data_IF_338548261922
#
_entry.id   IF_338548261922
#
_cell.length_a   1.000
_cell.length_b   1.000
_cell.length_c   1.000
_cell.angle_alpha   90.00
_cell.angle_beta   90.00
_cell.angle_gamma   90.00
#
_symmetry.space_group_name_H-M   'P 1'
#
loop_
_entity.id
_entity.type
_entity.pdbx_description
1 polymer ?
#
# COMPACT_ATOMS: atom_id res chain seq x y z
N UNK A 1 -6.43 43.40 18.21
CA UNK A 1 -5.22 43.48 17.78
C UNK A 1 -4.09 42.89 18.35
N UNK A 2 -3.86 42.43 19.89
CA UNK A 2 -3.07 41.41 19.99
C UNK A 2 -2.49 40.16 19.74
N UNK A 3 -3.68 39.06 19.04
CA UNK A 3 -4.01 38.26 18.54
C UNK A 3 -3.39 38.56 17.04
N UNK A 4 -3.31 38.88 16.45
CA UNK A 4 -2.67 38.80 14.90
C UNK A 4 -0.88 39.36 14.50
N UNK A 5 -0.62 40.01 15.72
CA UNK A 5 0.93 40.45 16.06
C UNK A 5 1.43 38.90 16.48
N UNK A 6 1.44 38.25 17.37
CA UNK A 6 1.79 37.36 18.08
C UNK A 6 1.85 36.38 16.76
N UNK A 7 0.37 35.94 16.29
CA UNK A 7 0.48 34.96 15.03
C UNK A 7 1.62 35.65 13.86
N UNK A 8 1.58 36.88 13.59
CA UNK A 8 2.58 37.20 12.17
C UNK A 8 4.05 37.24 13.00
N UNK A 9 4.49 36.96 14.21
CA UNK A 9 5.89 37.00 14.99
C UNK A 9 5.69 35.21 14.63
N UNK A 10 5.08 34.81 15.27
CA UNK A 10 4.97 33.36 15.00
C UNK A 10 5.18 32.65 13.42
N UNK A 11 4.81 33.38 12.64
CA UNK A 11 4.75 33.44 11.18
C UNK A 11 6.29 33.53 10.71
N UNK A 12 6.43 34.62 10.65
CA UNK A 12 8.05 35.12 11.05
C UNK A 12 8.97 34.54 11.32
N UNK A 13 8.88 33.97 12.56
CA UNK A 13 9.74 32.38 13.25
C UNK A 13 9.38 31.64 12.53
N UNK A 14 8.24 31.16 11.60
CA UNK A 14 8.30 29.94 11.00
C UNK A 14 9.10 30.02 9.19
N UNK A 15 8.61 31.25 8.98
CA UNK A 15 9.33 31.91 7.71
C UNK A 15 11.22 31.80 8.19
N UNK A 16 11.23 31.93 9.14
CA UNK A 16 12.66 32.12 9.58
C UNK A 16 13.16 30.94 9.42
N UNK A 17 12.73 30.21 10.57
CA UNK A 17 12.76 28.41 10.28
C UNK A 17 12.92 27.84 9.13
N UNK A 18 12.12 28.33 8.28
CA UNK A 18 11.61 28.03 6.60
C UNK A 18 12.70 27.76 5.96
N UNK A 19 13.49 29.25 6.14
CA UNK A 19 14.82 30.15 5.21
C UNK A 19 16.24 29.26 5.83
N UNK A 20 15.92 28.98 7.22
CA UNK A 20 16.98 28.42 7.69
C UNK A 20 17.26 26.87 7.59
N UNK A 21 15.70 26.41 6.98
CA UNK A 21 16.30 24.79 6.30
C UNK A 21 17.33 24.99 5.11
N UNK A 22 17.25 26.10 4.21
CA UNK A 22 18.92 26.02 3.44
C UNK A 22 19.97 26.17 4.25
N UNK A 23 19.89 26.62 5.44
CA UNK A 23 21.22 27.20 6.01
C UNK A 23 21.59 26.17 7.62
N UNK A 24 22.40 24.90 6.97
CA UNK A 24 23.16 24.08 7.87
C UNK A 24 22.59 24.02 9.81
N UNK A 25 21.78 24.42 9.77
CA UNK A 25 21.29 24.17 11.85
C UNK A 25 19.99 23.13 11.97
N UNK A 26 19.12 22.85 10.68
CA UNK A 26 18.15 22.07 10.93
C UNK A 26 17.73 21.19 9.74
N UNK A 27 18.48 19.43 9.92
CA UNK A 27 18.52 18.64 8.66
C UNK A 27 17.63 17.92 8.98
N UNK A 28 16.90 18.27 10.01
CA UNK A 28 16.11 16.76 9.96
C UNK A 28 14.55 16.61 9.34
N UNK A 29 14.22 15.47 8.95
CA UNK A 29 13.02 15.31 8.36
C UNK A 29 11.98 15.64 9.68
N UNK A 30 12.31 14.89 10.20
CA UNK A 30 11.14 14.84 11.41
C UNK A 30 10.91 16.20 11.91
N UNK A 31 11.23 17.06 12.01
CA UNK A 31 11.20 17.89 12.85
C UNK A 31 10.19 18.72 11.81
N UNK A 32 10.97 18.85 10.53
CA UNK A 32 10.55 19.40 9.24
C UNK A 32 8.33 19.32 9.71
N UNK A 33 8.43 17.76 9.30
CA UNK A 33 7.41 17.15 9.32
C UNK A 33 6.12 17.33 10.57
N UNK A 34 7.17 17.29 11.81
CA UNK A 34 5.97 18.16 12.71
C UNK A 34 5.95 19.51 13.03
N UNK A 35 7.01 20.81 12.23
CA UNK A 35 6.92 21.98 12.05
C UNK A 35 5.39 22.19 11.24
N UNK A 36 5.50 21.05 9.84
CA UNK A 36 4.24 21.63 9.17
C UNK A 36 2.81 20.80 9.74
N UNK A 37 2.76 20.10 10.43
CA UNK A 37 2.16 19.26 10.97
C UNK A 37 1.06 19.87 12.17
N UNK A 38 2.20 21.37 12.59
CA UNK A 38 1.61 22.17 13.95
C UNK A 38 1.35 23.26 12.90
N UNK A 39 1.36 24.01 11.84
CA UNK A 39 1.52 24.61 11.25
C UNK A 39 -0.01 24.83 10.80
N UNK A 40 -0.35 22.72 10.11
CA UNK A 40 -1.62 22.82 9.56
C UNK A 40 -2.73 23.09 10.55
N UNK A 41 -2.27 22.35 11.88
CA UNK A 41 -3.51 22.38 12.86
C UNK A 41 -3.98 23.66 13.24
N UNK A 42 -2.67 24.55 13.63
CA UNK A 42 -3.42 25.61 14.04
C UNK A 42 -3.96 26.72 12.90
N UNK A 43 -3.84 26.49 11.58
CA UNK A 43 -3.99 27.55 10.72
C UNK A 43 -3.29 28.41 10.60
N UNK A 44 -2.40 29.18 10.83
CA UNK A 44 -1.33 30.05 10.96
C UNK A 44 -1.19 30.69 9.50
N UNK A 45 -0.67 29.67 8.78
CA UNK A 45 -0.72 30.12 6.90
C UNK A 45 -1.65 30.58 6.88
N UNK A 46 -2.83 30.90 7.13
CA UNK A 46 -4.27 31.94 7.28
C UNK A 46 -3.64 33.32 7.04
N UNK A 47 -3.18 33.70 8.20
CA UNK A 47 -2.25 34.68 8.26
C UNK A 47 -1.76 35.70 6.96
N UNK A 48 -1.32 34.75 6.03
CA UNK A 48 -0.90 35.30 4.89
C UNK A 48 -2.16 35.27 3.85
N UNK A 49 -3.60 35.18 3.98
CA UNK A 49 -4.35 35.30 3.03
C UNK A 49 -4.87 33.78 1.95
N UNK A 50 -3.63 33.58 2.16
CA UNK A 50 -3.41 32.14 1.09
C UNK A 50 -4.07 30.87 1.41
N UNK A 51 -4.45 30.77 0.89
CA UNK A 51 -4.68 29.11 1.18
C UNK A 51 -3.95 27.87 1.10
N UNK A 52 -3.91 26.76 1.93
CA UNK A 52 -3.27 25.63 1.93
C UNK A 52 -2.32 25.15 0.80
N UNK A 53 -3.56 24.93 -0.24
CA UNK A 53 -2.94 24.69 -1.58
C UNK A 53 -1.76 25.99 -2.32
N UNK A 54 -2.11 26.71 -1.91
CA UNK A 54 -0.99 27.98 -2.55
C UNK A 54 0.14 28.43 -1.57
N UNK A 55 -0.22 27.90 -0.30
CA UNK A 55 1.33 28.64 0.44
C UNK A 55 2.03 27.34 0.16
N UNK A 56 1.78 25.78 0.36
CA UNK A 56 2.41 24.89 0.07
C UNK A 56 3.74 25.13 -0.99
N UNK A 57 3.56 25.44 -1.67
CA UNK A 57 4.12 25.73 -3.50
C UNK A 57 5.01 27.20 -2.90
N UNK A 58 4.31 28.33 -2.34
CA UNK A 58 4.96 29.00 -2.63
C UNK A 58 5.95 29.67 -1.17
N UNK A 59 5.79 29.01 0.05
CA UNK A 59 6.25 29.11 0.86
C UNK A 59 7.15 27.98 1.79
N UNK A 60 6.82 26.61 1.49
CA UNK A 60 7.46 25.55 1.50
C UNK A 60 8.49 25.15 0.43
N UNK A 61 8.11 25.27 -0.91
CA UNK A 61 8.40 24.71 -1.97
C UNK A 61 8.05 23.84 -2.56
N UNK A 62 7.39 22.62 -1.18
CA UNK A 62 6.90 21.50 -1.98
C UNK A 62 5.09 21.82 -2.16
N UNK A 63 4.68 20.85 -3.12
CA UNK A 63 3.30 20.61 -3.40
C UNK A 63 2.45 20.17 -2.17
N UNK A 64 1.18 21.18 -2.15
CA UNK A 64 0.19 20.34 -1.42
C UNK A 64 0.12 18.65 -1.10
N UNK A 65 0.21 18.05 -2.13
CA UNK A 65 0.28 16.65 -1.60
C UNK A 65 1.57 16.15 -1.15
N UNK A 66 2.35 16.34 -1.40
CA UNK A 66 3.99 16.33 -0.97
C UNK A 66 3.96 16.53 0.94
N UNK A 67 3.39 17.61 1.12
CA UNK A 67 3.26 18.42 2.46
C UNK A 67 2.35 17.26 3.55
N UNK A 68 1.22 17.13 2.50
CA UNK A 68 0.12 16.34 3.39
C UNK A 68 0.45 15.05 3.42
N UNK A 69 1.44 14.49 2.38
CA UNK A 69 1.89 12.61 2.99
C UNK A 69 2.83 13.38 3.97
N UNK A 70 3.90 14.24 3.87
CA UNK A 70 4.45 14.44 5.22
C UNK A 70 3.83 14.28 6.56
N UNK A 71 3.11 14.96 6.56
CA UNK A 71 2.09 15.32 7.45
C UNK A 71 1.66 14.00 7.49
N UNK A 72 1.20 13.30 6.97
CA UNK A 72 0.16 11.80 7.06
C UNK A 72 1.64 10.59 7.87
N UNK A 73 2.44 10.82 7.40
CA UNK A 73 3.47 9.51 7.32
C UNK A 73 3.97 10.25 8.82
N UNK A 74 3.94 10.90 9.41
CA UNK A 74 4.41 11.69 10.98
C UNK A 74 3.57 10.61 11.66
N UNK A 75 2.10 11.32 11.28
CA UNK A 75 0.82 10.70 12.35
C UNK A 75 0.42 9.35 12.51
N UNK A 76 1.33 8.63 11.20
CA UNK A 76 1.34 7.43 11.34
C UNK A 76 2.22 6.25 11.54
N UNK A 77 3.32 6.74 11.50
CA UNK A 77 4.77 6.23 11.79
C UNK A 77 5.53 6.45 13.10
N UNK A 78 5.14 8.06 13.06
CA UNK A 78 6.17 8.78 14.04
C UNK A 78 7.00 9.20 13.80
N UNK A 79 8.47 9.49 14.96
CA UNK A 79 9.52 10.07 14.66
C UNK A 79 10.13 8.81 14.37
N UNK A 80 9.92 7.99 14.72
CA UNK A 80 11.14 6.63 14.36
C UNK A 80 11.30 6.78 12.66
N UNK A 81 10.32 6.97 12.17
CA UNK A 81 10.11 6.64 10.58
C UNK A 81 11.48 7.65 9.89
N UNK A 82 10.84 9.05 10.53
CA UNK A 82 11.90 9.85 9.97
C UNK A 82 13.08 9.94 9.95
N UNK A 83 13.67 9.12 11.73
CA UNK A 83 15.32 9.26 11.70
C UNK A 83 15.77 8.49 11.04
N UNK A 84 14.90 6.98 10.84
CA UNK A 84 15.16 5.98 10.07
C UNK A 84 15.63 6.48 8.32
N UNK A 85 14.88 7.55 7.74
CA UNK A 85 14.79 8.02 6.50
C UNK A 85 15.94 8.84 6.76
N UNK A 86 16.76 9.37 7.53
CA UNK A 86 17.71 10.24 7.93
C UNK A 86 19.17 9.65 6.92
N UNK A 87 18.86 8.12 7.59
CA UNK A 87 20.49 7.27 7.27
C UNK A 87 20.18 6.61 5.91
N UNK A 88 18.73 6.39 5.68
CA UNK A 88 18.40 5.10 4.93
C UNK A 88 16.76 5.91 4.09
N UNK A 89 17.26 5.77 2.18
CA UNK A 89 16.03 6.17 2.07
C UNK A 89 15.12 5.34 2.01
N UNK A 90 14.12 5.27 3.03
CA UNK A 90 12.82 4.17 2.57
C UNK A 90 11.81 5.07 2.17
N UNK A 91 10.96 3.96 1.55
CA UNK A 91 9.97 4.28 1.45
C UNK A 91 8.28 4.10 2.63
N UNK A 92 7.59 4.86 2.53
CA UNK A 92 6.58 4.22 3.87
C UNK A 92 5.75 2.86 3.30
N UNK A 93 5.71 2.31 2.37
CA UNK A 93 5.23 0.79 1.91
C UNK A 93 6.77 0.04 2.65
N UNK A 94 7.88 0.23 2.58
CA UNK A 94 8.89 -0.64 2.93
C UNK A 94 8.74 -0.08 4.70
N UNK A 95 8.72 1.07 5.09
CA UNK A 95 8.64 0.68 6.24
C UNK A 95 7.77 0.27 7.00
N UNK A 96 6.32 0.37 6.69
CA UNK A 96 5.22 -1.00 6.88
C UNK A 96 5.65 -2.05 7.25
N UNK A 97 6.36 -2.94 6.17
CA UNK A 97 6.72 -3.82 6.31
C UNK A 97 7.87 -4.61 7.31
N UNK A 98 8.97 -3.42 7.95
CA UNK A 98 10.23 -3.57 8.78
C UNK A 98 9.34 -3.04 10.17
N UNK A 99 8.47 -2.46 10.35
CA UNK A 99 7.68 -1.71 11.37
C UNK A 99 7.80 -2.87 12.61
N UNK A 100 7.04 -4.57 12.17
CA UNK A 100 7.21 -5.57 13.45
C UNK A 100 8.48 -5.77 13.47
N UNK A 101 9.23 -5.51 12.75
CA UNK A 101 10.90 -5.48 13.71
C UNK A 101 11.39 -4.42 14.24
N UNK A 102 10.69 -3.28 14.24
CA UNK A 102 11.41 -1.70 15.03
C UNK A 102 11.09 -1.78 16.50
N UNK A 103 11.21 -2.06 17.93
CA UNK A 103 10.66 -1.85 18.83
C UNK A 103 11.95 -0.80 19.46
N UNK A 104 11.06 0.22 20.13
CA UNK A 104 11.80 1.55 21.17
C UNK A 104 12.72 1.63 20.18
N UNK A 105 12.57 2.61 18.85
CA UNK A 105 13.75 3.10 18.22
C UNK A 105 14.99 1.88 18.41
N UNK A 106 14.77 0.87 18.21
CA UNK A 106 16.12 -0.30 17.62
C UNK A 106 14.81 -0.95 16.59
N UNK A 107 16.22 -1.30 16.01
CA UNK A 107 15.37 -2.66 14.61
C UNK A 107 16.48 -3.75 14.67
N UNK A 108 15.39 -4.80 14.88
CA UNK A 108 16.05 -6.09 14.95
C UNK A 108 16.89 -6.49 13.76
N UNK A 109 18.30 -6.82 13.54
CA UNK A 109 19.17 -6.53 12.32
C UNK A 109 19.70 -8.52 12.99
N UNK A 110 19.49 -9.71 12.36
CA UNK A 110 19.76 -10.79 12.38
C UNK A 110 19.78 -11.09 14.35
N UNK A 111 18.51 -11.21 14.41
CA UNK A 111 18.05 -11.44 16.20
C UNK A 111 18.95 -10.57 17.08
N UNK A 112 19.30 -9.20 16.68
CA UNK A 112 19.67 -8.25 17.12
C UNK A 112 19.47 -7.26 17.28
N UNK A 113 18.59 -6.43 18.37
CA UNK A 113 18.02 -5.29 18.60
C UNK A 113 19.42 -4.49 18.34
N UNK A 114 19.05 -3.37 17.31
CA UNK A 114 19.67 -2.21 16.53
C UNK A 114 19.56 -0.91 17.08
N UNK A 115 20.47 -0.03 17.96
CA UNK A 115 19.34 1.42 17.97
C UNK A 115 19.49 2.09 16.55
N UNK A 116 18.41 2.53 16.26
CA UNK A 116 18.33 3.46 14.89
C UNK A 116 19.12 4.96 15.41
N UNK A 117 20.56 4.75 15.06
CA UNK A 117 21.92 5.59 15.31
C UNK A 117 22.54 6.33 14.24
N UNK A 118 23.13 7.15 14.27
CA UNK A 118 23.80 7.40 12.83
C UNK A 118 25.30 6.43 13.16
N UNK A 119 25.59 6.05 14.53
CA UNK A 119 26.68 5.09 14.41
C UNK A 119 26.22 3.96 13.97
N UNK A 120 25.18 3.82 13.99
CA UNK A 120 24.71 2.37 13.07
C UNK A 120 24.22 2.26 11.76
N UNK A 121 24.23 3.28 11.59
CA UNK A 121 23.05 4.21 10.35
C UNK A 121 24.13 2.85 8.51
N UNK A 122 24.93 2.81 8.72
CA UNK A 122 25.75 1.63 7.56
C UNK A 122 25.53 0.51 7.82
N UNK A 123 25.04 -0.11 9.27
CA UNK A 123 24.77 -1.30 9.45
C UNK A 123 23.23 -1.29 8.88
N UNK A 124 22.42 -0.76 9.37
CA UNK A 124 20.86 -0.52 9.06
C UNK A 124 20.95 -0.44 7.73
N UNK A 125 21.46 0.42 6.87
CA UNK A 125 20.99 0.14 5.64
C UNK A 125 21.21 -1.01 5.03
N UNK A 126 22.20 -1.58 5.16
CA UNK A 126 22.95 -2.79 4.62
C UNK A 126 21.89 -4.14 5.11
N UNK A 127 20.94 -3.99 6.10
CA UNK A 127 20.08 -4.66 6.74
C UNK A 127 18.82 -4.51 5.68
N UNK A 128 18.72 -3.24 5.38
CA UNK A 128 17.89 -2.82 5.23
C UNK A 128 17.26 -3.47 3.28
N UNK A 129 18.64 -3.64 2.86
CA UNK A 129 18.70 -3.58 1.01
C UNK A 129 19.18 -5.37 1.32
N UNK A 130 19.75 -5.72 2.20
CA UNK A 130 19.22 -6.94 2.01
C UNK A 130 18.04 -7.62 2.32
N UNK A 131 17.00 -6.84 3.30
CA UNK A 131 15.73 -6.84 3.20
C UNK A 131 15.09 -6.83 2.24
N UNK A 132 15.16 -5.71 1.55
CA UNK A 132 14.22 -5.81 -0.31
C UNK A 132 14.88 -6.26 -0.93
N UNK A 133 16.10 -6.78 -0.89
CA UNK A 133 16.42 -8.09 -2.06
C UNK A 133 15.36 -9.49 -1.87
N UNK A 134 15.26 -9.57 -0.81
CA UNK A 134 15.09 -10.68 -0.24
C UNK A 134 12.77 -10.69 -0.58
N UNK A 135 12.40 -9.04 -0.26
CA UNK A 135 11.38 -9.39 -0.66
C UNK A 135 11.01 -9.30 -2.17
N UNK A 136 11.48 -8.75 -2.82
CA UNK A 136 12.10 -8.67 -4.43
C UNK A 136 12.16 -10.37 -4.55
N UNK A 137 12.97 -10.94 -4.37
CA UNK A 137 13.38 -12.29 -4.58
C UNK A 137 11.50 -13.42 -4.44
N UNK A 138 11.32 -12.90 -3.00
CA UNK A 138 9.89 -13.18 -2.95
C UNK A 138 8.75 -13.43 -3.70
N UNK A 139 8.95 -11.91 -4.57
CA UNK A 139 7.94 -11.48 -5.42
C UNK A 139 7.87 -12.14 -6.86
N UNK A 140 8.92 -11.90 -7.46
CA UNK A 140 9.54 -12.88 -8.17
C UNK A 140 9.31 -14.51 -7.95
N UNK A 141 9.80 -15.11 -7.06
CA UNK A 141 8.95 -16.41 -6.57
C UNK A 141 7.73 -16.62 -7.09
N UNK A 142 6.66 -15.68 -6.03
CA UNK A 142 5.40 -16.28 -6.15
C UNK A 142 4.70 -15.76 -7.42
N UNK A 143 5.81 -14.75 -8.15
CA UNK A 143 5.17 -14.93 -10.08
C UNK A 143 5.01 -15.88 -10.86
N UNK A 144 6.83 -16.55 -10.52
CA UNK A 144 7.45 -17.47 -11.37
C UNK A 144 6.20 -18.59 -11.16
N UNK A 145 5.68 -19.01 -9.70
CA UNK A 145 5.01 -20.11 -9.21
C UNK A 145 3.76 -20.09 -9.40
N UNK A 146 3.09 -18.78 -10.01
CA UNK A 146 1.99 -17.98 -10.73
C UNK A 146 2.18 -18.71 -11.94
N UNK A 147 3.05 -18.15 -12.61
CA UNK A 147 3.32 -18.63 -14.39
C UNK A 147 3.26 -20.19 -14.54
N UNK A 148 3.53 -21.41 -12.99
CA UNK A 148 4.00 -22.22 -13.71
C UNK A 148 2.58 -23.10 -13.15
N UNK A 149 1.80 -22.19 -12.22
CA UNK A 149 0.33 -23.02 -12.40
C UNK A 149 -0.13 -22.57 -13.81
N UNK A 150 -0.41 -21.66 -14.81
CA UNK A 150 -1.03 -21.33 -15.55
C UNK A 150 -0.48 -22.40 -16.98
N UNK A 151 0.93 -22.78 -16.58
CA UNK A 151 0.95 -24.11 -17.93
C UNK A 151 -0.12 -25.44 -17.45
N UNK A 152 -0.24 -25.26 -16.22
CA UNK A 152 -1.58 -26.65 -15.61
C UNK A 152 -2.43 -26.29 -16.22
N UNK A 153 -2.88 -25.05 -16.23
CA UNK A 153 -4.16 -24.53 -17.20
C UNK A 153 -4.81 -24.56 -18.52
N UNK A 154 -5.53 -25.49 -19.12
CA UNK A 154 -5.41 -24.82 -20.86
C UNK A 154 -5.93 -23.43 -20.77
N UNK A 155 -4.97 -22.64 -22.10
CA UNK A 155 -4.68 -21.57 -22.31
C UNK A 155 -6.53 -20.65 -22.56
N UNK A 156 -7.25 -21.87 -22.67
CA UNK A 156 -8.57 -21.62 -23.05
C UNK A 156 -9.08 -21.32 -21.94
N UNK A 157 -9.12 -21.84 -20.90
CA UNK A 157 -9.83 -22.03 -19.39
C UNK A 157 -8.85 -20.94 -18.40
N UNK A 158 -7.77 -20.43 -18.88
CA UNK A 158 -6.83 -19.19 -18.55
C UNK A 158 -7.65 -17.95 -19.11
N UNK A 159 -7.70 -17.68 -20.02
CA UNK A 159 -8.93 -16.64 -20.95
C UNK A 159 -10.03 -16.40 -20.40
N UNK A 160 -10.84 -17.77 -19.81
CA UNK A 160 -12.02 -17.38 -19.26
C UNK A 160 -11.97 -16.78 -18.09
N UNK A 161 -11.31 -17.69 -17.04
CA UNK A 161 -10.64 -16.83 -15.47
C UNK A 161 -10.61 -15.74 -15.75
N UNK A 162 -9.64 -15.16 -16.47
CA UNK A 162 -9.51 -13.84 -16.62
C UNK A 162 -10.67 -13.20 -17.16
N UNK A 163 -11.61 -13.18 -18.02
CA UNK A 163 -12.71 -12.38 -18.22
C UNK A 163 -13.70 -12.59 -17.39
N UNK A 164 -13.87 -13.74 -16.65
CA UNK A 164 -14.23 -13.76 -15.00
C UNK A 164 -14.10 -13.04 -14.11
N UNK A 165 -13.16 -12.49 -13.77
CA UNK A 165 -12.01 -11.53 -13.05
C UNK A 165 -12.44 -10.22 -13.31
N UNK A 166 -12.28 -10.07 -14.52
CA UNK A 166 -12.58 -8.46 -15.05
C UNK A 166 -14.14 -8.16 -15.21
N UNK A 167 -15.04 -9.35 -15.36
CA UNK A 167 -16.17 -8.57 -14.65
C UNK A 167 -16.66 -8.82 -13.58
N UNK A 168 -15.71 -9.48 -12.54
CA UNK A 168 -16.21 -9.47 -11.09
C UNK A 168 -15.52 -8.09 -10.56
N UNK A 169 -14.52 -7.51 -10.85
CA UNK A 169 -14.02 -6.25 -10.84
C UNK A 169 -14.79 -5.40 -10.70
N UNK A 170 -15.41 -5.00 -12.19
CA UNK A 170 -16.55 -4.61 -12.69
C UNK A 170 -17.91 -4.27 -12.07
N UNK A 171 -17.77 -5.54 -11.70
CA UNK A 171 -19.86 -5.10 -10.83
C UNK A 171 -19.49 -4.56 -9.53
N UNK A 172 -17.80 -5.14 -8.66
CA UNK A 172 -17.99 -4.17 -7.60
C UNK A 172 -17.20 -2.81 -7.87
N UNK A 173 -16.75 -1.95 -8.83
CA UNK A 173 -16.70 -0.75 -8.82
C UNK A 173 -18.46 0.06 -9.23
N UNK A 174 -19.71 -0.97 -9.78
CA UNK A 174 -20.52 -0.37 -10.33
C UNK A 174 -21.57 -0.26 -8.56
N UNK A 175 -21.32 -1.49 -7.60
CA UNK A 175 -22.07 -1.53 -6.41
C UNK A 175 -22.28 -0.06 -5.43
N UNK A 176 -21.36 0.57 -5.44
CA UNK A 176 -21.44 1.57 -4.45
C UNK A 176 -21.95 2.71 -5.53
N UNK A 177 -22.37 2.46 -7.05
CA UNK A 177 -23.13 3.67 -7.74
C UNK A 177 -24.60 3.08 -7.83
N UNK A 178 -24.84 1.86 -6.99
CA UNK A 178 -26.27 1.64 -7.62
C UNK A 178 -27.73 2.45 -7.32
N UNK A 179 -28.66 2.54 -8.02
CA UNK A 179 -29.81 2.80 -7.15
C UNK A 179 -30.82 1.56 -7.09
N UNK A 180 -31.53 1.71 -5.72
CA UNK A 180 -32.52 0.96 -5.35
C UNK A 180 -33.07 -0.37 -6.52
N UNK A 181 -33.53 0.44 -7.64
CA UNK A 181 -34.12 -0.02 -8.72
C UNK A 181 -33.08 -1.16 -9.58
N UNK A 182 -31.38 -1.20 -9.26
CA UNK A 182 -30.52 -1.49 -9.79
C UNK A 182 -29.92 -2.16 -9.13
N UNK A 183 -29.68 -1.99 -7.90
CA UNK A 183 -29.68 -3.49 -6.63
C UNK A 183 -30.23 -4.60 -7.21
N UNK A 184 -31.48 -4.65 -6.89
CA UNK A 184 -32.38 -5.20 -6.84
C UNK A 184 -32.54 -6.22 -8.29
N UNK A 185 -32.12 -5.34 -9.77
CA UNK A 185 -31.78 -6.36 -10.96
C UNK A 185 -30.06 -7.12 -10.80
N UNK A 186 -29.37 -6.38 -10.25
CA UNK A 186 -27.66 -7.00 -9.82
C UNK A 186 -27.69 -8.11 -9.22
N UNK A 187 -28.97 -8.18 -8.19
CA UNK A 187 -29.14 -9.33 -7.41
C UNK A 187 -29.59 -10.14 -8.25
N UNK A 188 -30.71 -10.14 -8.86
CA UNK A 188 -31.14 -11.24 -9.88
C UNK A 188 -29.90 -11.56 -10.67
N UNK A 189 -29.38 -10.86 -11.35
CA UNK A 189 -28.34 -11.21 -12.05
C UNK A 189 -27.15 -12.12 -11.53
N UNK A 190 -27.01 -11.40 -10.24
CA UNK A 190 -25.89 -12.68 -9.78
C UNK A 190 -26.38 -14.17 -9.15
N UNK A 191 -27.63 -14.39 -8.44
CA UNK A 191 -28.28 -15.32 -8.36
C UNK A 191 -28.76 -16.44 -9.45
N UNK A 192 -28.92 -15.90 -10.68
CA UNK A 192 -29.15 -16.53 -12.27
C UNK A 192 -27.69 -17.17 -12.51
N UNK A 193 -26.62 -16.11 -12.60
CA UNK A 193 -25.33 -16.83 -12.57
C UNK A 193 -24.71 -17.31 -12.12
N UNK A 194 -25.19 -17.53 -10.66
CA UNK A 194 -24.57 -18.56 -9.51
C UNK A 194 -25.39 -19.85 -9.70
N UNK A 195 -26.61 -20.13 -10.43
CA UNK A 195 -27.35 -21.26 -10.47
C UNK A 195 -27.13 -21.59 -11.81
N UNK A 196 -26.61 -20.98 -12.91
CA UNK A 196 -26.19 -21.44 -14.05
C UNK A 196 -24.48 -22.32 -14.06
N UNK A 197 -23.80 -21.64 -13.77
CA UNK A 197 -22.78 -21.89 -13.05
C UNK A 197 -22.71 -23.35 -12.10
N UNK A 198 -23.45 -23.32 -11.17
CA UNK A 198 -23.46 -24.51 -10.45
C UNK A 198 -24.24 -25.89 -11.83
N UNK A 199 -25.38 -25.54 -12.32
CA UNK A 199 -25.27 -26.27 -13.40
C UNK A 199 -24.36 -26.81 -14.20
N UNK A 200 -23.27 -26.12 -14.86
CA UNK A 200 -22.22 -26.65 -15.49
C UNK A 200 -21.06 -27.46 -14.07
N UNK A 201 -21.34 -27.33 -13.34
CA UNK A 201 -20.25 -27.75 -11.99
C UNK A 201 -20.59 -29.32 -12.04
N UNK A 202 -21.98 -29.47 -12.01
CA UNK A 202 -22.69 -30.93 -11.97
C UNK A 202 -22.61 -31.64 -13.38
N UNK A 203 -22.49 -31.01 -14.38
CA UNK A 203 -21.94 -31.48 -15.85
C UNK A 203 -21.11 -31.80 -15.91
N UNK A 204 -19.75 -31.27 -15.76
CA UNK A 204 -18.58 -31.34 -15.55
C UNK A 204 -18.63 -32.81 -14.66
N UNK A 205 -18.91 -32.49 -13.51
CA UNK A 205 -18.27 -33.77 -12.84
C UNK A 205 -19.43 -35.08 -13.18
N UNK A 206 -20.62 -34.97 -13.84
CA UNK A 206 -20.86 -36.48 -14.64
C UNK A 206 -20.16 -36.37 -15.55
N UNK A 207 -19.39 -35.87 -16.48
CA UNK A 207 -18.85 -36.24 -17.58
C UNK A 207 -17.33 -36.89 -16.91
N UNK A 208 -16.83 -36.53 -16.39
CA UNK A 208 -15.68 -36.49 -15.85
C UNK A 208 -15.74 -38.57 -14.34
N UNK A 209 -17.04 -38.73 -14.04
CA UNK A 209 -17.69 -39.94 -13.56
C UNK A 209 -17.64 -41.00 -14.69
N UNK A 210 -18.47 -40.53 -15.98
CA UNK A 210 -18.16 -41.43 -17.28
C UNK A 210 -17.14 -41.70 -17.77
N UNK A 211 -15.79 -40.45 -18.08
CA UNK A 211 -14.43 -41.37 -18.44
C UNK A 211 -14.05 -42.02 -17.18
N UNK A 212 -14.35 -42.68 -16.23
CA UNK A 212 -13.96 -43.34 -14.87
C UNK A 212 -14.41 -44.37 -15.42
N UNK A 213 -14.99 -44.86 -15.91
CA UNK A 213 -15.87 -46.35 -15.64
C UNK A 213 -15.29 -47.43 -15.84
N UNK A 214 -14.79 -48.58 -15.23
CA UNK A 214 -13.81 -49.26 -15.66
C UNK A 214 -14.48 -50.24 -16.91
N UNK A 215 -13.70 -50.27 -17.86
CA UNK A 215 -13.54 -51.78 -18.94
C UNK A 215 -14.41 -52.31 -18.27
N UNK A 216 -15.58 -52.97 -19.20
CA UNK A 216 -15.93 -54.61 -18.65
C UNK A 216 -15.48 -55.56 -18.78
N UNK A 217 -15.09 -56.85 -17.75
CA UNK A 217 -14.31 -57.63 -17.84
C UNK A 217 -14.61 -58.69 -19.19
N UNK A 218 -13.01 -58.92 -19.73
CA UNK A 218 -13.22 -59.73 -20.67
C UNK A 218 -13.65 -61.01 -20.62
N UNK A 219 -14.81 -61.52 -21.82
CA UNK A 219 -15.23 -62.71 -21.50
C UNK A 219 -14.89 -63.77 -21.81
N UNK A 220 -14.74 -64.61 -20.66
CA UNK A 220 -13.81 -65.72 -20.05
C UNK A 220 -14.21 -66.71 -21.27
N UNK A 221 -13.23 -67.48 -21.62
CA UNK A 221 -13.53 -69.18 -22.42
C UNK A 221 -14.10 -69.60 -21.78
N UNK A 222 -15.36 -70.34 -22.65
CA UNK A 222 -16.01 -71.66 -22.06
C UNK A 222 -14.73 -73.00 -22.29
N UNK A 223 -15.22 -74.05 -21.46
CA UNK A 223 -14.31 -75.43 -21.55
C UNK A 223 -15.57 -76.13 -21.14
#
# INVERSE_FOLDING_TARGET
MENDVTQSVSLGIWIGRGQAFGGTAYKSMEAMAMCLAEMKESGSYKILNSDWEQFCPTHVGLTRRQVDTIIHNLKEFGDTYYQLSEFVNISPETYRKIEPKIQDHQIEIDGVMVPIAAENAVQIRDAVNQMRTQLRKAQEEARQANDDLDVLTSPEVTAIQTRLDACFADMRRLIPRLSDKDDHAMCALVSYSIATLQGMIKTLRANAASLRAPMPPAPTPER
#
